data_IF_599119081956
#
_entry.id   IF_599119081956
#
_cell.length_a   1.000
_cell.length_b   1.000
_cell.length_c   1.000
_cell.angle_alpha   90.00
_cell.angle_beta   90.00
_cell.angle_gamma   90.00
#
_symmetry.space_group_name_H-M   'P 1'
#
loop_
_entity.id
_entity.type
_entity.pdbx_description
1 polymer ?
#
# COMPACT_ATOMS: atom_id res chain seq x y z
N UNK A 1 -2.44 -8.57 3.64
CA UNK A 1 -0.68 -8.51 4.54
C UNK A 1 -0.67 -6.98 5.26
N UNK A 2 -1.28 -6.32 6.48
CA UNK A 2 -0.81 -5.11 6.40
C UNK A 2 0.58 -4.88 7.07
N UNK A 3 1.17 -3.75 6.74
CA UNK A 3 2.30 -2.80 6.57
C UNK A 3 2.22 -1.64 7.55
N UNK A 4 3.22 -1.35 8.11
CA UNK A 4 3.33 0.16 8.18
C UNK A 4 4.69 0.87 7.22
N UNK A 5 3.67 2.08 6.66
CA UNK A 5 4.92 2.49 6.01
C UNK A 5 5.57 3.66 6.11
N UNK A 6 6.82 4.22 5.82
CA UNK A 6 7.38 5.49 6.42
C UNK A 6 7.01 6.54 5.17
N UNK A 7 5.93 7.44 5.64
CA UNK A 7 5.47 8.04 5.18
C UNK A 7 6.65 9.10 4.32
N UNK A 8 7.36 9.21 4.46
CA UNK A 8 8.33 10.43 3.76
C UNK A 8 8.90 9.62 2.61
N UNK A 9 9.02 8.31 3.02
CA UNK A 9 9.17 7.62 1.65
C UNK A 9 8.73 7.64 0.97
N UNK A 10 7.27 7.08 1.17
CA UNK A 10 5.86 7.02 0.16
C UNK A 10 5.99 7.95 -0.71
N UNK A 11 5.90 9.43 0.35
CA UNK A 11 6.17 10.98 -0.72
C UNK A 11 6.88 11.23 -1.55
N UNK A 12 7.94 10.31 -0.97
CA UNK A 12 9.22 10.76 -2.36
C UNK A 12 9.06 10.02 -3.38
N UNK A 13 8.94 9.11 -2.88
CA UNK A 13 8.61 7.84 -4.21
C UNK A 13 7.20 8.52 -5.30
N UNK A 14 6.65 8.61 -4.87
CA UNK A 14 4.60 9.22 -5.78
C UNK A 14 5.32 10.68 -5.84
N UNK A 15 6.43 11.56 -5.30
CA UNK A 15 6.50 12.88 -5.96
C UNK A 15 5.08 13.97 -5.13
N UNK A 16 4.85 13.27 -4.13
CA UNK A 16 3.66 14.11 -3.37
C UNK A 16 3.79 15.35 -2.00
N UNK A 17 3.19 15.92 -1.48
CA UNK A 17 3.33 16.17 0.07
C UNK A 17 2.14 15.96 0.64
N UNK A 18 1.33 15.84 0.12
CA UNK A 18 -0.11 15.03 0.90
C UNK A 18 -0.67 13.92 0.76
N UNK A 19 -1.13 13.51 1.79
CA UNK A 19 -1.95 12.37 1.56
C UNK A 19 -3.04 12.74 0.30
N UNK A 20 -4.01 14.22 0.41
CA UNK A 20 -5.09 14.34 -0.58
C UNK A 20 -4.13 14.11 -2.19
N UNK A 21 -3.36 14.94 -2.30
CA UNK A 21 -2.19 14.92 -3.44
C UNK A 21 -1.89 13.18 -3.97
N UNK A 22 -1.63 12.14 -3.07
CA UNK A 22 -1.25 11.07 -3.19
C UNK A 22 -2.56 10.30 -3.93
N UNK A 23 -3.90 10.33 -3.54
CA UNK A 23 -5.05 9.77 -4.14
C UNK A 23 -4.52 9.73 -5.99
N UNK A 24 -4.39 11.49 -5.88
CA UNK A 24 -4.33 11.67 -7.64
C UNK A 24 -3.11 11.44 -8.40
N UNK A 25 -1.95 11.58 -7.91
CA UNK A 25 -0.78 10.99 -8.21
C UNK A 25 -1.16 9.58 -8.42
N UNK A 26 -1.11 8.73 -7.39
CA UNK A 26 -1.58 7.22 -8.09
C UNK A 26 -2.23 7.03 -9.33
N UNK A 27 -3.27 7.95 -9.20
CA UNK A 27 -4.56 7.61 -10.26
C UNK A 27 -4.14 8.03 -11.55
N UNK A 28 -3.41 8.83 -11.90
CA UNK A 28 -2.57 9.30 -13.00
C UNK A 28 -1.25 8.33 -13.25
N UNK A 29 -0.97 7.63 -12.20
CA UNK A 29 0.24 6.39 -13.05
C UNK A 29 -0.63 5.14 -13.20
N UNK A 30 -0.01 4.23 -14.05
CA UNK A 30 -0.10 2.90 -14.46
C UNK A 30 -0.16 2.33 -13.22
N UNK A 31 -1.62 1.39 -12.99
CA UNK A 31 -2.19 0.61 -11.88
C UNK A 31 -0.57 -0.67 -11.22
N UNK A 32 0.23 -1.06 -12.62
CA UNK A 32 1.63 -1.71 -12.39
C UNK A 32 2.61 -1.38 -11.81
N UNK A 33 2.59 -0.01 -12.22
CA UNK A 33 4.03 0.60 -11.57
C UNK A 33 3.38 0.94 -10.07
N UNK A 34 2.54 1.20 -9.48
CA UNK A 34 1.98 1.68 -7.97
C UNK A 34 2.31 0.69 -7.31
N UNK A 35 1.57 -0.75 -7.87
CA UNK A 35 1.66 -2.26 -7.18
C UNK A 35 3.17 -1.96 -7.38
N UNK A 36 4.42 -2.08 -7.89
CA UNK A 36 5.67 -2.52 -8.09
C UNK A 36 6.31 -0.83 -6.61
N UNK A 37 5.65 0.19 -6.54
CA UNK A 37 6.41 1.18 -5.62
C UNK A 37 5.63 0.29 -4.54
N UNK A 38 4.19 0.30 -4.43
CA UNK A 38 3.87 -0.13 -2.84
C UNK A 38 4.42 -1.40 -2.65
N UNK A 39 4.77 -2.75 -3.63
CA UNK A 39 5.55 -3.80 -3.02
C UNK A 39 6.96 -3.43 -2.31
N UNK A 40 7.74 -3.08 -3.15
CA UNK A 40 9.03 -2.18 -2.93
C UNK A 40 9.08 -1.78 -1.56
N UNK A 41 7.88 -0.71 -1.21
CA UNK A 41 7.76 0.03 -0.21
C UNK A 41 7.65 -1.44 1.06
N UNK A 42 7.02 -2.08 0.87
CA UNK A 42 6.13 -2.94 1.87
C UNK A 42 6.91 -4.03 2.59
N UNK A 43 7.88 -4.28 1.31
CA UNK A 43 8.84 -5.55 1.45
C UNK A 43 9.75 -5.37 2.37
N UNK A 44 10.09 -4.38 3.24
CA UNK A 44 11.38 -3.77 3.66
C UNK A 44 10.17 -3.98 5.71
N UNK A 45 8.85 -3.85 5.32
CA UNK A 45 8.57 -3.67 6.96
C UNK A 45 7.72 -4.69 7.51
N UNK A 46 7.92 -4.87 8.88
CA UNK A 46 7.12 -5.82 9.75
C UNK A 46 5.83 -5.86 9.48
N UNK A 47 4.78 -7.00 9.73
CA UNK A 47 4.03 -6.74 9.20
C UNK A 47 2.90 -6.69 10.74
N UNK A 48 2.34 -5.76 10.45
CA UNK A 48 1.49 -4.47 11.21
C UNK A 48 -0.10 -5.03 11.50
N UNK A 49 -0.31 -4.67 12.86
CA UNK A 49 -2.16 -4.94 12.96
C UNK A 49 -2.42 -3.71 12.95
N UNK A 50 -3.64 -2.98 12.11
CA UNK A 50 -3.84 -2.26 11.98
C UNK A 50 -5.81 -1.92 12.59
N UNK A 51 -5.41 -1.21 13.73
CA UNK A 51 -7.30 -1.02 14.07
C UNK A 51 -7.79 -0.11 13.43
N UNK A 52 -9.09 -0.46 12.52
CA UNK A 52 -9.79 -0.11 11.31
C UNK A 52 -10.55 1.22 11.69
N UNK A 53 -10.38 1.18 13.72
CA UNK A 53 -11.68 1.87 14.21
C UNK A 53 -10.51 3.43 13.86
N UNK A 54 -9.69 3.38 14.10
CA UNK A 54 -8.59 5.05 14.30
C UNK A 54 -7.96 5.01 13.30
N UNK A 55 -8.52 4.37 11.55
CA UNK A 55 -8.26 5.04 9.95
C UNK A 55 -9.32 6.44 10.68
N UNK A 56 -8.40 7.24 9.61
CA UNK A 56 -9.10 8.58 9.38
C UNK A 56 -9.52 8.32 7.38
N UNK A 57 -9.11 7.98 6.68
CA UNK A 57 -9.48 7.90 5.40
C UNK A 57 -8.53 6.53 5.08
N UNK A 58 -9.09 6.52 3.85
CA UNK A 58 -8.32 5.39 2.74
C UNK A 58 -8.44 5.57 1.26
N UNK A 59 -7.38 5.13 0.80
CA UNK A 59 -7.45 4.96 -0.71
C UNK A 59 -7.38 3.47 -1.21
N UNK A 60 -8.13 2.74 -2.15
CA UNK A 60 -8.10 1.71 -2.36
C UNK A 60 -7.16 1.50 -3.89
N UNK A 61 -7.03 1.21 -4.34
CA UNK A 61 -6.03 0.80 -5.60
C UNK A 61 -5.59 -0.47 -6.15
N UNK A 62 -7.03 -1.60 -6.53
CA UNK A 62 -6.91 -2.74 -7.07
C UNK A 62 -6.72 -3.42 -5.66
N UNK A 63 -6.05 -4.08 -5.28
CA UNK A 63 -5.62 -5.23 -4.68
C UNK A 63 -4.79 -4.79 -3.36
N UNK A 64 -4.34 -3.06 -3.09
CA UNK A 64 -3.60 -2.41 -2.30
C UNK A 64 -4.47 -1.48 -1.45
N UNK A 65 -4.64 -1.15 -0.47
CA UNK A 65 -5.07 -0.84 0.40
C UNK A 65 -4.54 0.46 1.13
N UNK A 66 -4.46 1.26 0.99
CA UNK A 66 -3.77 2.37 1.68
C UNK A 66 -4.38 3.71 2.80
N UNK A 67 -4.47 3.62 4.06
CA UNK A 67 -5.10 3.41 4.92
C UNK A 67 -3.70 4.73 5.57
N UNK A 68 -4.63 5.70 6.46
CA UNK A 68 -4.11 7.17 7.12
C UNK A 68 -4.81 6.92 8.17
N UNK A 69 -4.25 6.80 9.53
CA UNK A 69 -4.75 7.39 10.88
C UNK A 69 -4.53 8.81 11.45
N UNK A 70 -5.51 9.32 12.11
CA UNK A 70 -5.28 10.83 12.85
C UNK A 70 -3.97 10.85 13.20
N UNK A 71 -3.71 10.42 13.56
CA UNK A 71 -1.95 10.51 14.11
C UNK A 71 -0.57 10.64 12.78
N UNK A 72 -1.40 10.78 11.92
CA UNK A 72 -0.86 10.95 10.17
C UNK A 72 -0.02 9.82 9.67
N UNK A 73 -0.23 8.55 10.70
CA UNK A 73 0.31 7.15 10.12
C UNK A 73 -0.17 6.38 8.77
N UNK A 74 0.48 6.33 8.33
CA UNK A 74 0.38 5.15 6.51
C UNK A 74 0.53 3.83 7.13
N UNK A 75 0.03 3.27 6.36
CA UNK A 75 -0.40 1.91 6.43
C UNK A 75 -0.72 1.48 5.23
N UNK A 76 -0.34 0.30 4.68
CA UNK A 76 -0.32 -0.47 3.25
C UNK A 76 -0.89 -1.99 3.31
N UNK A 77 -2.32 -2.72 3.41
CA UNK A 77 -2.82 -3.58 3.16
C UNK A 77 -2.82 -4.08 1.64
N UNK A 78 -1.83 -5.22 1.70
CA UNK A 78 -2.05 -6.02 0.78
C UNK A 78 -3.15 -6.71 0.63
N UNK A 79 -4.06 -6.91 -0.23
CA UNK A 79 -4.72 -8.16 -0.12
C UNK A 79 -4.63 -9.25 -1.29
N UNK A 80 -3.31 -9.99 -0.42
CA UNK A 80 -2.83 -10.95 -0.88
C UNK A 80 -3.91 -12.11 -1.41
N UNK A 81 -4.84 -12.50 -2.07
CA UNK A 81 -5.61 -13.46 -2.71
C UNK A 81 -4.40 -14.02 -2.81
N UNK A 82 -4.24 -14.97 -1.83
CA UNK A 82 -3.32 -16.31 -1.61
C UNK A 82 -3.75 -17.39 -2.80
N UNK A 83 -3.80 -16.90 -4.40
CA UNK A 83 -3.48 -18.04 -5.32
C UNK A 83 -2.07 -18.44 -5.29
N UNK A 84 -2.27 -19.31 -4.54
CA UNK A 84 -1.21 -20.25 -4.66
C UNK A 84 -0.50 -20.37 -6.06
N UNK A 85 0.22 -19.59 -6.03
CA UNK A 85 1.12 -19.93 -7.41
C UNK A 85 1.54 -21.27 -7.45
N UNK A 86 1.37 -21.95 -6.63
CA UNK A 86 2.12 -23.34 -6.53
C UNK A 86 1.69 -24.02 -8.45
N UNK A 87 2.57 -23.78 -9.05
CA UNK A 87 3.14 -24.28 -10.43
C UNK A 87 3.35 -25.85 -9.97
N UNK A 88 2.66 -27.01 -9.56
CA UNK A 88 2.74 -27.39 -9.78
C UNK A 88 2.60 -28.31 -10.93
N UNK A 89 4.11 -28.63 -11.41
CA UNK A 89 4.52 -28.79 -12.61
C UNK A 89 3.96 -30.24 -12.67
N UNK A 90 3.33 -30.38 -13.46
CA UNK A 90 2.50 -31.83 -14.15
C UNK A 90 4.14 -32.44 -15.15
N UNK A 91 4.69 -33.20 -13.95
CA UNK A 91 5.68 -34.47 -14.90
C UNK A 91 4.92 -35.65 -15.26
#
# INVERSE_FOLDING_TARGET
MITQLNKNLLFSTFDVQNFETLEEAISNMAPSMVEYYLSDLGSCNDEFYLNKKEVQNFINIGEYNIYIDYSENIYLEIKTNKESYETAALW
#
